data_IF_625854573018
#
_entry.id   IF_625854573018
#
_cell.length_a   1.000
_cell.length_b   1.000
_cell.length_c   1.000
_cell.angle_alpha   90.00
_cell.angle_beta   90.00
_cell.angle_gamma   90.00
#
_symmetry.space_group_name_H-M   'P 1'
#
loop_
_entity.id
_entity.type
_entity.pdbx_description
1 polymer ?
#
# COMPACT_ATOMS: atom_id res chain seq x y z
N UNK A 1 24.57 -2.85 -1.44
CA UNK A 1 23.53 -3.06 -2.22
C UNK A 1 22.46 -1.83 -1.08
N UNK A 2 21.64 -0.93 -1.56
CA UNK A 2 20.86 0.01 -0.71
C UNK A 2 19.97 -1.13 -0.21
N UNK A 3 20.19 -1.00 1.30
CA UNK A 3 19.29 -1.86 2.23
C UNK A 3 17.50 -1.69 1.13
N UNK A 4 16.81 -3.02 1.43
CA UNK A 4 15.31 -2.75 0.66
C UNK A 4 14.32 -1.45 1.36
N UNK A 5 13.56 -1.50 0.51
CA UNK A 5 12.94 0.28 0.10
C UNK A 5 11.88 0.43 1.51
N UNK A 6 12.11 -0.44 2.57
CA UNK A 6 10.99 -0.44 3.98
C UNK A 6 11.31 0.64 5.19
N UNK A 7 12.52 1.40 4.49
CA UNK A 7 12.99 2.08 5.66
C UNK A 7 11.80 3.52 5.14
N UNK A 8 10.97 3.73 5.50
CA UNK A 8 9.80 4.67 5.90
C UNK A 8 10.57 5.96 6.55
N UNK A 9 10.54 6.83 5.60
CA UNK A 9 10.87 8.36 6.22
C UNK A 9 9.63 8.98 6.28
N UNK A 10 9.44 8.85 7.88
CA UNK A 10 8.21 10.13 7.94
C UNK A 10 8.56 11.88 7.80
N UNK A 11 7.52 12.20 6.76
CA UNK A 11 7.51 13.10 5.89
C UNK A 11 7.04 14.35 6.79
N UNK A 12 7.09 15.68 6.41
CA UNK A 12 7.15 16.87 7.15
C UNK A 12 5.78 17.07 6.55
N UNK A 13 5.43 17.26 5.39
CA UNK A 13 3.99 17.51 4.41
C UNK A 13 2.90 17.55 5.81
N UNK A 14 1.83 18.37 4.78
CA UNK A 14 0.22 18.39 6.19
C UNK A 14 -0.26 17.23 5.90
N UNK A 15 0.14 16.89 4.91
CA UNK A 15 -0.47 15.11 4.58
C UNK A 15 -0.33 14.15 5.33
N UNK A 16 0.99 14.06 5.43
CA UNK A 16 1.83 13.30 6.24
C UNK A 16 1.42 13.04 7.79
N UNK A 17 0.79 14.14 8.18
CA UNK A 17 0.73 13.99 9.48
C UNK A 17 -0.62 14.21 9.58
N UNK A 18 -1.45 14.07 8.80
CA UNK A 18 -2.93 13.79 9.06
C UNK A 18 -3.04 12.02 9.31
N UNK A 19 -4.13 12.63 10.65
CA UNK A 19 -4.72 11.15 11.29
C UNK A 19 -5.12 10.11 10.06
N UNK A 20 -4.19 8.79 10.10
CA UNK A 20 -4.23 7.75 8.95
C UNK A 20 -6.06 7.28 8.74
N UNK A 21 -6.99 7.60 9.54
CA UNK A 21 -8.16 7.15 9.60
C UNK A 21 -9.20 7.90 7.97
N UNK A 22 -8.73 9.15 8.48
CA UNK A 22 -9.08 10.12 7.16
C UNK A 22 -8.40 9.70 5.91
N UNK A 23 -7.39 9.53 6.32
CA UNK A 23 -6.99 9.13 4.34
C UNK A 23 -7.32 7.78 4.11
N UNK A 24 -7.85 7.40 5.04
CA UNK A 24 -8.21 5.24 4.52
C UNK A 24 -10.02 5.86 4.16
N UNK A 25 -10.45 6.84 4.99
CA UNK A 25 -11.78 7.43 3.68
C UNK A 25 -11.98 7.72 2.69
N UNK A 26 -10.79 8.70 2.77
CA UNK A 26 -9.97 9.30 1.34
C UNK A 26 -10.11 8.07 0.33
N UNK A 27 -9.28 7.09 0.26
CA UNK A 27 -8.82 5.81 -0.72
C UNK A 27 -10.33 5.04 -0.77
N UNK A 28 -10.76 4.59 0.40
CA UNK A 28 -12.14 3.75 0.34
C UNK A 28 -12.96 4.73 -0.64
N UNK A 29 -13.53 6.01 -0.60
CA UNK A 29 -14.49 6.42 -1.31
C UNK A 29 -14.33 6.70 -2.67
N UNK A 30 -12.87 7.25 -2.89
CA UNK A 30 -12.28 7.27 -4.10
C UNK A 30 -11.92 6.00 -5.23
N UNK A 31 -11.93 5.06 -4.24
CA UNK A 31 -11.64 3.31 -5.07
C UNK A 31 -13.03 3.00 -5.04
N UNK A 32 -14.45 3.21 -4.69
CA UNK A 32 -15.56 3.27 -4.83
C UNK A 32 -16.32 3.78 -6.17
N UNK A 33 -15.94 5.08 -6.33
CA UNK A 33 -15.68 5.84 -7.53
C UNK A 33 -15.42 5.39 -8.75
N UNK A 34 -14.25 5.01 -8.67
CA UNK A 34 -13.41 4.52 -9.44
C UNK A 34 -13.85 2.85 -10.23
N UNK A 35 -14.54 2.01 -9.32
CA UNK A 35 -15.32 0.78 -9.50
C UNK A 35 -16.87 1.22 -9.79
N UNK A 36 -17.50 2.06 -9.59
CA UNK A 36 -18.93 2.08 -9.66
C UNK A 36 -18.95 2.95 -11.21
N UNK A 37 -17.97 4.25 -11.42
CA UNK A 37 -18.28 4.68 -12.72
C UNK A 37 -17.07 4.09 -13.29
N UNK A 38 -17.83 3.64 -15.46
CA UNK A 38 -17.24 3.18 -16.27
C UNK A 38 -16.69 4.24 -17.13
N UNK A 39 -17.41 5.36 -17.38
CA UNK A 39 -16.90 6.56 -18.26
C UNK A 39 -15.40 7.13 -17.87
N UNK A 40 -14.88 6.85 -19.38
CA UNK A 40 -13.00 7.62 -18.99
C UNK A 40 -13.42 8.76 -18.65
N UNK A 41 -14.15 9.93 -18.72
CA UNK A 41 -13.82 10.95 -18.62
C UNK A 41 -14.15 11.57 -16.82
N UNK A 42 -15.19 10.88 -16.28
CA UNK A 42 -15.35 10.63 -14.78
C UNK A 42 -13.72 9.87 -13.84
N UNK A 43 -13.04 8.80 -14.80
CA UNK A 43 -12.11 7.74 -14.03
C UNK A 43 -10.81 9.29 -14.32
N UNK A 44 -10.56 9.92 -15.49
CA UNK A 44 -9.89 10.82 -16.00
C UNK A 44 -9.92 12.09 -14.40
N UNK A 45 -11.23 12.31 -14.76
CA UNK A 45 -11.05 13.37 -13.14
C UNK A 45 -11.01 12.94 -11.80
N UNK A 46 -11.21 11.60 -11.83
CA UNK A 46 -10.99 10.90 -9.85
C UNK A 46 -9.38 11.02 -10.39
N UNK A 47 -8.44 10.63 -11.66
CA UNK A 47 -7.21 10.68 -11.25
C UNK A 47 -6.79 11.98 -11.56
N UNK A 48 -7.36 12.86 -11.91
CA UNK A 48 -6.44 14.54 -11.91
C UNK A 48 -6.85 14.89 -10.15
N UNK A 49 -7.97 14.21 -9.43
CA UNK A 49 -8.48 14.85 -8.26
C UNK A 49 -6.92 14.41 -7.42
N UNK A 50 -6.33 13.38 -7.59
CA UNK A 50 -5.19 12.90 -6.77
C UNK A 50 -3.90 13.25 -6.92
N UNK A 51 -3.78 14.33 -7.99
CA UNK A 51 -2.44 15.13 -8.32
C UNK A 51 -2.77 16.15 -7.31
N UNK A 52 -3.09 17.07 -6.86
CA UNK A 52 -2.94 17.76 -5.92
C UNK A 52 -2.62 17.87 -4.55
N UNK A 53 -3.12 16.51 -4.18
CA UNK A 53 -3.05 15.46 -2.83
C UNK A 53 -1.23 15.32 -3.22
N UNK A 54 -0.79 14.86 -4.38
CA UNK A 54 0.46 13.97 -4.04
C UNK A 54 1.37 15.15 -4.72
N UNK A 55 1.01 16.70 -5.39
CA UNK A 55 1.95 17.88 -4.59
C UNK A 55 1.74 18.30 -3.22
N UNK A 56 0.82 18.41 -2.64
CA UNK A 56 0.30 18.82 -1.42
C UNK A 56 1.42 17.68 -0.53
N UNK A 57 1.47 16.91 -0.83
CA UNK A 57 2.06 15.64 0.05
C UNK A 57 3.74 15.62 -0.07
N UNK A 58 4.11 16.48 -1.36
CA UNK A 58 5.27 16.35 -1.93
C UNK A 58 6.33 15.01 -2.14
N UNK A 59 5.49 14.14 -2.25
CA UNK A 59 5.38 12.77 -3.54
C UNK A 59 5.73 12.26 -4.36
N UNK A 60 5.83 13.64 -5.03
CA UNK A 60 5.39 13.18 -6.65
C UNK A 60 6.51 12.37 -7.35
N UNK A 61 7.63 12.63 -7.07
CA UNK A 61 8.86 12.01 -7.27
C UNK A 61 8.71 9.82 -7.15
N UNK A 62 8.17 9.22 -6.05
CA UNK A 62 7.86 8.43 -5.85
C UNK A 62 6.64 7.57 -6.58
N UNK A 63 5.50 8.88 -6.44
CA UNK A 63 4.49 8.28 -7.31
C UNK A 63 4.41 8.00 -8.83
N UNK A 64 5.18 9.16 -9.20
CA UNK A 64 5.57 8.67 -10.28
C UNK A 64 6.15 7.62 -11.01
N UNK A 65 7.11 7.31 -9.74
CA UNK A 65 8.02 5.83 -10.17
C UNK A 65 7.07 5.34 -9.73
N UNK A 66 5.88 4.99 -9.33
CA UNK A 66 4.94 3.83 -8.99
C UNK A 66 4.03 3.93 -10.31
N UNK A 67 3.67 4.53 -10.87
CA UNK A 67 3.21 4.92 -12.28
C UNK A 67 3.91 4.32 -13.49
N UNK A 68 4.81 4.90 -13.10
CA UNK A 68 6.14 4.18 -13.86
C UNK A 68 6.26 2.56 -14.03
N UNK A 69 6.52 2.49 -13.30
CA UNK A 69 6.41 0.77 -12.79
C UNK A 69 5.37 -0.39 -13.03
N UNK A 70 4.52 0.36 -12.91
CA UNK A 70 2.85 0.03 -13.51
C UNK A 70 3.11 0.29 -15.11
N UNK A 71 3.26 0.90 -15.58
CA UNK A 71 2.96 0.96 -17.26
C UNK A 71 3.10 -0.31 -17.92
N UNK A 72 4.10 -1.12 -17.43
CA UNK A 72 3.70 -2.63 -18.30
C UNK A 72 2.64 -3.12 -18.03
N UNK A 73 1.68 -2.66 -17.15
CA UNK A 73 0.26 -3.39 -16.50
C UNK A 73 -0.30 -2.79 -17.40
N UNK A 74 -0.43 -1.35 -17.21
CA UNK A 74 -1.06 -0.41 -18.00
C UNK A 74 -1.53 -0.52 -19.78
N UNK A 75 -0.23 -0.95 -20.07
CA UNK A 75 -0.28 -1.17 -21.29
C UNK A 75 -0.98 -2.50 -21.55
N UNK A 76 -0.69 -3.33 -20.71
CA UNK A 76 -1.24 -5.26 -21.17
C UNK A 76 -2.59 -5.10 -20.72
N UNK A 77 -3.13 -4.70 -19.76
CA UNK A 77 -4.63 -4.11 -19.68
C UNK A 77 -5.20 -3.42 -20.83
N UNK A 78 -4.97 -2.24 -21.48
CA UNK A 78 -5.18 -2.15 -22.66
C UNK A 78 -5.24 -2.52 -23.87
N UNK A 79 -4.31 -3.36 -24.30
CA UNK A 79 -3.75 -4.20 -25.32
C UNK A 79 -5.00 -5.39 -24.88
N UNK A 80 -5.35 -6.07 -23.57
CA UNK A 80 -5.87 -7.13 -23.66
C UNK A 80 -7.60 -7.03 -23.67
N UNK A 81 -7.72 -5.47 -23.18
CA UNK A 81 -9.14 -5.13 -23.47
C UNK A 81 -9.20 -4.59 -25.13
N UNK A 82 -8.45 -4.23 -25.73
CA UNK A 82 -8.98 -3.80 -26.77
C UNK A 82 -9.11 -5.27 -28.06
N UNK A 83 -7.99 -6.16 -27.50
CA UNK A 83 -8.51 -7.26 -28.04
C UNK A 83 -9.75 -7.93 -27.97
N UNK A 84 -9.61 -8.05 -26.76
CA UNK A 84 -10.78 -9.05 -26.42
C UNK A 84 -12.47 -8.59 -26.65
N UNK A 85 -12.54 -7.10 -26.98
CA UNK A 85 -13.52 -6.02 -26.60
C UNK A 85 -14.02 -6.03 -28.42
N UNK A 86 -13.12 -6.04 -29.07
CA UNK A 86 -13.09 -6.16 -30.45
C UNK A 86 -13.61 -7.43 -30.58
N UNK A 87 -12.76 -8.19 -30.51
CA UNK A 87 -13.51 -9.56 -30.73
C UNK A 87 -14.95 -10.00 -30.15
N UNK A 88 -15.09 -9.54 -29.45
CA UNK A 88 -16.53 -9.60 -28.75
C UNK A 88 -17.70 -8.60 -29.36
N UNK A 89 -17.42 -7.67 -30.03
CA UNK A 89 -18.18 -6.53 -30.28
C UNK A 89 -18.02 -6.43 -31.79
N UNK A 90 -17.01 -6.63 -32.36
CA UNK A 90 -16.48 -6.18 -33.80
C UNK A 90 -16.13 -4.37 -33.77
N UNK A 91 -16.74 -3.60 -33.11
CA UNK A 91 -16.67 -2.26 -33.53
C UNK A 91 -15.15 -1.78 -32.23
N UNK A 92 -14.77 -1.29 -33.30
CA UNK A 92 -13.34 -0.58 -32.82
C UNK A 92 -13.30 0.74 -31.72
N UNK A 93 -14.46 1.52 -32.07
CA UNK A 93 -15.25 2.14 -30.69
C UNK A 93 -15.02 2.21 -29.78
N UNK A 94 -16.13 0.87 -29.27
CA UNK A 94 -16.25 0.59 -28.14
C UNK A 94 -14.87 -0.21 -27.94
N UNK A 95 -14.59 -0.61 -28.42
CA UNK A 95 -13.26 -1.12 -28.30
C UNK A 95 -12.34 -0.47 -27.02
N UNK A 96 -12.01 0.29 -27.88
CA UNK A 96 -11.32 1.75 -27.63
C UNK A 96 -11.73 2.64 -26.27
N UNK A 97 -13.24 3.12 -26.09
CA UNK A 97 -13.66 3.59 -25.18
C UNK A 97 -13.36 2.77 -23.88
N UNK A 98 -13.83 1.41 -23.99
CA UNK A 98 -13.38 0.71 -22.68
C UNK A 98 -12.32 0.06 -22.60
N UNK A 99 -11.71 -0.09 -23.57
CA UNK A 99 -10.06 -0.02 -23.13
C UNK A 99 -9.09 0.82 -22.48
N UNK A 100 -9.22 2.16 -22.56
CA UNK A 100 -8.94 3.79 -22.15
C UNK A 100 -9.44 3.75 -21.19
N UNK A 101 -10.86 3.09 -20.63
CA UNK A 101 -11.28 3.14 -19.42
C UNK A 101 -10.58 2.42 -18.47
N UNK A 102 -10.65 1.11 -19.02
CA UNK A 102 -10.32 0.29 -17.69
C UNK A 102 -8.76 0.66 -17.12
N UNK A 103 -7.83 1.22 -18.76
CA UNK A 103 -6.44 1.53 -18.31
C UNK A 103 -6.30 2.91 -17.61
N UNK A 104 -7.05 3.76 -17.42
CA UNK A 104 -7.71 4.78 -16.87
C UNK A 104 -8.17 4.30 -14.97
N UNK A 105 -9.06 3.52 -15.10
CA UNK A 105 -8.85 3.00 -13.76
C UNK A 105 -8.08 2.39 -13.06
N UNK A 106 -7.37 1.77 -13.84
CA UNK A 106 -6.02 0.94 -13.06
C UNK A 106 -5.13 1.81 -12.54
N UNK A 107 -4.99 3.39 -13.01
CA UNK A 107 -3.95 4.28 -12.97
C UNK A 107 -4.62 4.87 -12.16
N UNK A 108 -6.08 5.00 -11.85
CA UNK A 108 -6.54 5.94 -10.87
C UNK A 108 -6.13 5.40 -9.40
N UNK A 109 -6.56 3.70 -9.16
CA UNK A 109 -6.12 2.97 -8.33
C UNK A 109 -4.97 3.22 -7.89
N UNK A 110 -3.67 3.17 -8.53
CA UNK A 110 -2.60 2.52 -8.50
C UNK A 110 -1.97 4.31 -7.76
N UNK A 111 -2.82 5.50 -8.73
CA UNK A 111 -2.57 6.58 -7.49
C UNK A 111 -3.17 7.23 -6.39
N UNK A 112 -4.32 6.34 -5.89
CA UNK A 112 -5.07 6.40 -4.48
C UNK A 112 -4.17 5.36 -3.83
N UNK A 113 -3.86 4.10 -4.03
CA UNK A 113 -3.21 3.78 -2.71
C UNK A 113 -1.45 4.16 -2.80
N UNK A 114 -1.32 4.26 -3.79
CA UNK A 114 0.38 5.08 -4.02
C UNK A 114 0.36 6.38 -2.77
N UNK A 115 -0.59 7.16 -2.84
CA UNK A 115 -0.65 8.27 -2.16
C UNK A 115 -0.71 7.38 -0.57
N UNK A 116 -1.85 6.87 -0.59
CA UNK A 116 -2.15 6.12 1.12
C UNK A 116 -1.04 5.50 1.19
N UNK A 117 -0.10 4.47 0.67
CA UNK A 117 1.00 4.09 1.30
C UNK A 117 2.33 4.95 1.55
N UNK A 118 2.33 5.87 0.55
CA UNK A 118 3.50 6.62 0.87
C UNK A 118 3.23 7.84 1.99
N UNK A 119 2.10 8.10 2.25
CA UNK A 119 1.80 9.14 3.21
C UNK A 119 1.29 8.39 4.51
N UNK A 120 1.57 7.40 4.85
CA UNK A 120 0.49 6.72 6.16
C UNK A 120 1.55 5.62 7.05
N UNK A 121 2.21 5.69 7.80
CA UNK A 121 3.29 4.77 8.17
C UNK A 121 2.71 3.88 9.24
N UNK A 122 3.64 2.37 8.88
CA UNK A 122 2.70 1.37 9.37
C UNK A 122 2.64 1.65 11.03
N UNK A 123 2.91 2.45 11.67
CA UNK A 123 3.10 2.76 13.37
C UNK A 123 1.58 3.23 13.57
N UNK A 124 1.25 4.15 12.42
CA UNK A 124 -0.23 5.22 12.28
C UNK A 124 -1.02 3.93 11.77
N UNK A 125 -0.92 3.02 11.46
CA UNK A 125 -1.37 2.11 11.03
C UNK A 125 -2.15 1.00 11.72
N UNK A 126 -1.10 0.78 12.95
CA UNK A 126 -1.45 -0.16 13.50
C UNK A 126 -1.96 0.67 14.88
N UNK A 127 -2.26 2.01 15.42
CA UNK A 127 -2.98 2.88 15.87
C UNK A 127 -4.32 2.78 15.63
N UNK A 128 -4.52 2.97 14.66
CA UNK A 128 -5.49 3.48 13.43
C UNK A 128 -6.52 1.87 13.89
N UNK A 129 -5.88 0.95 13.96
CA UNK A 129 -6.60 -0.53 13.88
C UNK A 129 -7.06 -0.80 15.60
N UNK A 130 -6.42 -0.12 16.46
CA UNK A 130 -6.73 -0.06 17.88
C UNK A 130 -7.87 1.03 17.74
N UNK A 131 -7.68 1.78 17.65
CA UNK A 131 -8.95 2.63 17.66
C UNK A 131 -10.00 2.51 16.71
N UNK A 132 -10.07 1.69 15.63
CA UNK A 132 -11.02 0.36 15.31
C UNK A 132 -11.72 -0.34 15.91
N UNK A 133 -11.06 -0.76 16.99
CA UNK A 133 -11.59 -1.86 17.66
C UNK A 133 -11.40 -2.92 17.28
N UNK A 134 -10.50 -3.09 16.68
CA UNK A 134 -9.77 -4.53 16.42
C UNK A 134 -9.33 -5.24 17.62
N UNK A 135 -9.68 -6.31 17.78
CA UNK A 135 -8.59 -7.48 18.92
C UNK A 135 -7.02 -6.61 18.92
N UNK A 136 -6.87 -6.00 20.07
CA UNK A 136 -5.27 -5.92 20.59
C UNK A 136 -3.90 -6.92 20.14
N UNK A 137 -4.48 -8.42 19.95
CA UNK A 137 -3.22 -8.83 19.62
C UNK A 137 -3.41 -9.07 17.89
N UNK A 138 -4.36 -8.75 17.06
CA UNK A 138 -3.77 -8.61 15.74
C UNK A 138 -3.14 -7.47 15.71
N UNK A 139 -3.72 -6.03 16.13
CA UNK A 139 -2.91 -4.46 16.03
C UNK A 139 -1.23 -4.79 16.65
N UNK A 140 -1.25 -5.57 17.70
CA UNK A 140 0.27 -5.78 18.22
C UNK A 140 1.07 -7.11 17.05
N UNK A 141 0.57 -7.91 16.65
CA UNK A 141 1.11 -8.96 15.94
C UNK A 141 1.52 -8.43 14.37
N UNK A 142 0.59 -7.12 13.84
CA UNK A 142 0.65 -6.28 12.70
C UNK A 142 2.01 -5.26 13.17
N UNK A 143 2.22 -5.02 14.42
CA UNK A 143 2.87 -4.05 14.68
C UNK A 143 4.40 -4.46 14.05
N UNK A 144 4.26 -5.77 15.45
CA UNK A 144 5.67 -6.51 15.20
C UNK A 144 6.23 -7.11 13.86
N UNK A 145 5.52 -7.36 12.85
CA UNK A 145 5.67 -8.21 11.77
C UNK A 145 6.53 -6.67 11.04
N UNK A 146 5.85 -5.79 11.44
CA UNK A 146 6.26 -4.45 10.56
C UNK A 146 7.64 -4.15 10.82
N UNK A 147 7.63 -4.17 12.08
CA UNK A 147 9.48 -4.03 13.13
C UNK A 147 10.22 -5.00 12.78
N UNK A 148 10.06 -6.03 12.59
CA UNK A 148 11.04 -7.18 12.16
C UNK A 148 11.23 -6.85 10.41
N UNK A 149 10.25 -6.52 9.33
CA UNK A 149 10.70 -6.85 8.11
C UNK A 149 12.37 -6.24 8.21
N UNK A 150 12.60 -4.62 8.16
CA UNK A 150 13.82 -4.17 8.07
C UNK A 150 15.32 -4.91 9.00
N UNK A 151 14.59 -5.81 9.91
CA UNK A 151 15.77 -6.64 10.69
C UNK A 151 16.29 -8.13 9.92
N UNK A 152 14.74 -8.11 9.53
CA UNK A 152 14.96 -9.71 8.67
C UNK A 152 15.71 -9.59 7.43
N UNK A 153 15.22 -8.29 7.34
CA UNK A 153 15.94 -8.28 5.66
C UNK A 153 17.49 -8.20 5.74
N UNK A 154 17.78 -7.34 6.71
CA UNK A 154 19.40 -7.37 7.32
C UNK A 154 20.17 -8.87 7.24
N UNK A 155 19.24 -9.32 8.10
CA UNK A 155 20.00 -10.71 8.96
C UNK A 155 20.26 -11.58 7.74
N UNK A 156 18.83 -11.73 6.51
CA UNK A 156 18.81 -12.32 5.45
C UNK A 156 20.30 -11.95 4.29
N UNK A 157 20.66 -10.94 4.36
CA UNK A 157 21.91 -9.97 3.70
C UNK A 157 23.02 -10.57 4.76
N UNK A 158 23.04 -10.64 5.66
CA UNK A 158 23.98 -11.34 6.37
C UNK A 158 24.80 -12.65 6.23
N UNK A 159 23.48 -13.39 6.18
CA UNK A 159 23.50 -14.97 6.12
C UNK A 159 24.03 -15.29 4.28
N UNK A 160 23.46 -14.05 3.73
CA UNK A 160 23.74 -14.23 2.31
C UNK A 160 24.79 -14.16 1.73
N UNK A 161 25.83 -13.10 2.73
CA UNK A 161 27.30 -12.82 2.22
C UNK A 161 27.90 -13.90 2.83
N UNK A 162 27.73 -14.05 4.18
CA UNK A 162 28.03 -15.48 4.93
C UNK A 162 28.44 -17.13 4.13
N UNK A 163 27.09 -16.89 3.30
CA UNK A 163 26.92 -18.30 2.35
C UNK A 163 27.73 -17.72 1.13
N UNK A 164 27.97 -16.36 0.24
CA UNK A 164 28.55 -16.51 -0.80
C UNK A 164 30.24 -16.49 -0.05
N UNK A 165 30.87 -15.81 1.40
CA UNK A 165 32.14 -16.73 1.65
C UNK A 165 32.53 -18.02 1.68
N UNK A 166 31.61 -18.79 1.94
CA UNK A 166 31.31 -20.35 1.65
C UNK A 166 31.57 -20.88 0.61
N UNK A 167 31.76 -20.06 -0.60
CA UNK A 167 31.80 -20.61 -2.00
C UNK A 167 30.21 -20.64 -2.50
N UNK A 168 29.01 -20.72 -2.29
CA UNK A 168 27.53 -20.90 -2.24
C UNK A 168 27.74 -20.07 -3.56
N UNK A 169 27.35 -19.52 -5.02
CA UNK A 169 27.06 -19.27 -5.70
C UNK A 169 25.04 -19.38 -5.98
N UNK A 170 24.78 -18.02 -5.60
CA UNK A 170 23.59 -17.62 -5.45
C UNK A 170 22.51 -17.97 -6.98
N UNK A 171 23.37 -17.21 -7.91
CA UNK A 171 22.86 -16.73 -9.02
C UNK A 171 23.42 -17.57 -10.63
N UNK A 172 24.23 -18.70 -10.35
CA UNK A 172 25.05 -20.05 -11.43
C UNK A 172 23.43 -21.17 -11.19
N UNK A 173 23.83 -21.69 -12.68
CA UNK A 173 22.49 -22.80 -12.74
C UNK A 173 20.82 -22.28 -13.06
N UNK A 174 20.64 -23.26 -13.46
CA UNK A 174 19.18 -23.40 -13.58
C UNK A 174 17.97 -22.97 -12.39
N UNK A 175 16.92 -22.18 -12.78
CA UNK A 175 16.18 -21.75 -12.56
C UNK A 175 15.61 -22.95 -10.82
N UNK A 176 15.65 -24.08 -11.06
CA UNK A 176 15.36 -25.22 -10.04
C UNK A 176 16.89 -24.71 -9.02
N UNK A 177 18.14 -25.05 -9.73
CA UNK A 177 19.23 -24.75 -8.53
C UNK A 177 19.55 -23.40 -8.21
N UNK A 178 19.12 -22.13 -8.91
CA UNK A 178 18.98 -20.97 -7.92
C UNK A 178 17.85 -20.69 -7.07
N UNK A 179 16.72 -21.79 -6.89
CA UNK A 179 15.64 -21.78 -5.97
C UNK A 179 16.58 -23.06 -4.70
N UNK A 180 17.12 -23.97 -5.60
CA UNK A 180 17.47 -25.00 -4.09
C UNK A 180 19.14 -24.27 -3.61
N UNK A 181 19.62 -22.67 -4.22
CA UNK A 181 21.20 -22.06 -3.58
C UNK A 181 20.45 -21.39 -2.46
N UNK A 182 18.82 -21.14 -2.62
CA UNK A 182 18.42 -20.49 -1.31
C UNK A 182 17.99 -21.36 -0.01
N UNK A 183 17.99 -22.56 -0.05
CA UNK A 183 17.30 -23.11 1.07
C UNK A 183 18.60 -22.93 2.11
N UNK A 184 20.02 -22.80 2.16
CA UNK A 184 21.04 -22.58 2.80
C UNK A 184 20.63 -21.14 3.83
N UNK A 185 20.25 -20.61 3.22
CA UNK A 185 20.10 -18.91 4.07
C UNK A 185 18.56 -19.09 4.56
N UNK A 186 17.56 -19.39 4.47
CA UNK A 186 16.14 -19.82 4.67
C UNK A 186 16.23 -20.78 6.00
N UNK A 187 17.23 -21.44 5.84
CA UNK A 187 16.58 -22.86 7.53
C UNK A 187 17.57 -21.70 8.37
N UNK A 188 18.60 -21.10 8.41
CA UNK A 188 19.42 -20.39 9.23
C UNK A 188 18.51 -18.71 9.85
N UNK A 189 17.76 -18.23 8.73
CA UNK A 189 16.63 -17.50 8.76
C UNK A 189 15.57 -17.72 9.84
N UNK A 190 15.18 -19.01 9.47
CA UNK A 190 14.05 -19.15 10.21
C UNK A 190 14.24 -19.36 11.33
N UNK A 191 15.47 -20.36 11.87
CA UNK A 191 15.86 -20.30 13.25
C UNK A 191 15.86 -19.48 13.99
N UNK A 192 16.60 -18.09 13.29
CA UNK A 192 16.93 -17.26 14.12
C UNK A 192 15.37 -16.17 14.09
N UNK A 193 14.87 -16.52 13.12
CA UNK A 193 13.55 -15.69 13.80
C UNK A 193 12.84 -16.27 14.76
N UNK A 194 13.09 -17.44 14.85
CA UNK A 194 11.93 -18.28 16.38
C UNK A 194 12.79 -17.82 17.65
N UNK A 195 14.03 -18.08 17.58
CA UNK A 195 14.35 -17.62 18.65
C UNK A 195 14.36 -16.03 19.09
N UNK A 196 14.54 -15.33 17.81
CA UNK A 196 13.78 -13.53 18.14
C UNK A 196 12.45 -13.77 19.00
N UNK A 197 11.29 -14.98 18.00
CA UNK A 197 10.57 -14.47 18.58
C UNK A 197 10.27 -14.89 20.36
N UNK A 198 10.94 -16.07 20.38
CA UNK A 198 10.99 -16.33 21.84
C UNK A 198 11.78 -15.27 22.98
N UNK A 199 12.52 -14.76 22.31
CA UNK A 199 13.33 -13.38 23.17
C UNK A 199 12.34 -12.15 23.52
N UNK A 200 11.18 -12.30 22.17
CA UNK A 200 10.66 -10.94 22.60
C UNK A 200 9.10 -11.21 23.09
N UNK A 201 9.17 -12.84 23.58
CA UNK A 201 7.83 -13.05 24.39
C UNK A 201 8.34 -13.15 25.89
N UNK A 202 9.31 -13.50 26.24
CA UNK A 202 10.11 -13.50 27.43
C UNK A 202 10.23 -12.21 27.94
N UNK A 203 10.78 -11.17 27.17
CA UNK A 203 10.73 -10.13 27.13
C UNK A 203 9.66 -9.25 27.57
N UNK A 204 8.66 -9.66 27.07
CA UNK A 204 7.16 -9.14 27.20
C UNK A 204 6.88 -9.91 28.85
N UNK A 205 6.57 -10.91 28.54
CA UNK A 205 6.20 -11.57 29.68
C UNK A 205 6.82 -11.20 31.03
N UNK A 206 8.20 -10.75 31.31
CA UNK A 206 9.00 -10.44 32.39
C UNK A 206 8.97 -8.43 32.18
N UNK A 207 7.67 -8.06 31.99
CA UNK A 207 7.02 -6.90 31.57
C UNK A 207 5.76 -7.14 32.16
N UNK A 208 5.46 -7.97 32.76
CA UNK A 208 4.16 -8.42 32.56
C UNK A 208 2.89 -8.44 31.77
N UNK A 209 3.03 -8.53 30.55
CA UNK A 209 2.07 -8.19 29.47
C UNK A 209 0.87 -9.09 29.64
N UNK A 210 -0.25 -8.74 29.21
CA UNK A 210 -1.21 -9.25 29.56
C UNK A 210 -1.72 -9.13 31.33
N UNK A 211 -0.78 -8.71 32.00
CA UNK A 211 -1.42 -8.78 33.55
C UNK A 211 -2.61 -8.13 33.65
N UNK A 212 -2.75 -6.84 33.12
CA UNK A 212 -4.14 -5.90 33.29
C UNK A 212 -5.07 -5.96 31.97
N UNK A 213 -6.46 -6.43 32.76
CA UNK A 213 -7.42 -6.33 31.92
C UNK A 213 -7.75 -5.17 30.48
N UNK A 214 -7.25 -3.86 31.55
CA UNK A 214 -7.58 -2.80 30.80
C UNK A 214 -6.06 -2.29 30.16
N UNK A 215 -5.71 -1.96 29.42
CA UNK A 215 -4.20 -1.46 28.57
C UNK A 215 -4.62 -0.12 28.62
N UNK A 216 -3.44 0.84 28.85
CA UNK A 216 -3.15 1.85 28.48
C UNK A 216 -2.09 2.01 27.14
N UNK A 217 -2.72 2.90 26.50
CA UNK A 217 -2.07 3.31 25.60
C UNK A 217 -1.07 5.05 25.51
N UNK A 218 0.26 4.97 25.53
CA UNK A 218 1.21 5.71 25.14
C UNK A 218 1.07 6.89 23.89
N UNK A 219 0.16 6.27 23.15
CA UNK A 219 0.31 7.49 21.83
C UNK A 219 -1.25 7.18 21.54
N UNK A 220 -2.07 8.13 21.42
CA UNK A 220 -3.45 8.04 21.20
C UNK A 220 -3.18 8.83 19.60
N UNK A 221 -3.84 8.59 18.78
CA UNK A 221 -4.28 9.76 17.58
C UNK A 221 -5.35 10.33 17.70
N UNK A 222 -5.58 11.62 17.79
CA UNK A 222 -6.52 12.81 17.85
C UNK A 222 -6.83 13.01 16.83
N UNK A 223 -8.02 12.81 16.58
CA UNK A 223 -8.41 13.31 15.14
C UNK A 223 -8.51 15.22 15.10
N UNK A 224 -7.88 15.80 14.73
CA UNK A 224 -7.50 17.54 14.70
C UNK A 224 -8.73 18.21 13.56
N UNK A 225 -8.24 19.13 13.55
CA UNK A 225 -9.72 20.09 13.25
C UNK A 225 -9.09 20.20 11.75
N UNK A 226 -8.01 19.35 11.27
CA UNK A 226 -7.32 19.78 9.40
C UNK A 226 -7.87 17.76 9.13
N UNK A 227 -8.29 17.12 9.98
CA UNK A 227 -8.91 15.84 9.36
C UNK A 227 -10.47 15.72 9.61
N UNK A 228 -10.74 16.58 10.15
CA UNK A 228 -12.51 16.81 9.85
C UNK A 228 -12.79 17.56 8.49
N UNK A 229 -11.53 18.63 7.88
CA UNK A 229 -11.53 19.37 6.99
C UNK A 229 -11.45 18.19 6.12
N UNK A 230 -10.60 17.62 5.65
CA UNK A 230 -10.14 16.53 5.03
C UNK A 230 -10.89 15.86 4.79
N UNK A 231 -12.02 15.08 5.66
CA UNK A 231 -13.33 14.09 5.66
C UNK A 231 -14.15 14.42 5.20
N UNK A 232 -14.35 15.80 5.55
CA UNK A 232 -15.25 16.62 4.56
C UNK A 232 -14.90 16.86 3.10
N UNK A 233 -14.16 17.32 3.16
CA UNK A 233 -13.78 17.52 1.42
C UNK A 233 -13.58 16.40 0.66
N UNK A 234 -13.60 15.29 1.40
CA UNK A 234 -13.51 13.54 0.33
C UNK A 234 -14.84 13.74 0.22
N UNK A 235 -16.15 14.11 1.28
CA UNK A 235 -17.16 13.26 1.31
C UNK A 235 -18.07 14.50 0.05
N UNK A 236 -17.59 15.44 0.55
CA UNK A 236 -17.98 16.36 -0.25
C UNK A 236 -17.47 16.28 -1.98
N UNK A 237 -16.45 15.43 -2.44
CA UNK A 237 -16.11 15.51 -3.80
C UNK A 237 -16.74 14.52 -4.35
N UNK A 238 -17.04 13.45 -3.69
CA UNK A 238 -17.70 11.90 -3.66
C UNK A 238 -19.10 12.55 -3.89
N UNK A 239 -19.46 13.15 -3.24
CA UNK A 239 -20.98 13.18 -3.56
C UNK A 239 -21.38 14.51 -4.59
N UNK A 240 -20.04 15.30 -4.80
CA UNK A 240 -19.99 15.91 -6.60
C UNK A 240 -20.02 14.93 -7.17
N UNK A 241 -19.01 14.15 -7.41
CA UNK A 241 -19.18 13.29 -8.51
C UNK A 241 -20.49 12.33 -8.59
N UNK A 242 -21.02 11.75 -7.39
CA UNK A 242 -22.23 11.13 -7.95
C UNK A 242 -23.09 12.45 -8.11
N UNK A 243 -23.70 13.55 -7.46
CA UNK A 243 -24.61 14.34 -8.42
C UNK A 243 -24.02 14.81 -9.82
N UNK A 244 -22.81 14.59 -10.56
CA UNK A 244 -22.73 14.96 -11.41
C UNK A 244 -23.06 13.70 -12.43
N UNK A 245 -23.23 12.14 -11.80
CA UNK A 245 -24.11 11.27 -12.31
C UNK A 245 -25.56 11.27 -12.76
N UNK A 246 -25.89 12.09 -11.82
CA UNK A 246 -27.21 12.24 -11.40
C UNK A 246 -28.04 13.65 -12.75
N UNK A 247 -27.14 14.36 -12.99
CA UNK A 247 -27.35 15.82 -13.64
C UNK A 247 -26.89 14.86 -15.37
N UNK A 248 -25.75 14.70 -15.93
CA UNK A 248 -25.43 13.98 -17.19
C UNK A 248 -26.06 12.74 -17.25
N UNK A 249 -26.56 11.97 -16.83
CA UNK A 249 -26.95 10.28 -16.97
C UNK A 249 -25.93 9.74 -17.36
N UNK A 250 -24.65 9.63 -17.24
CA UNK A 250 -23.55 9.05 -17.48
C UNK A 250 -23.80 7.78 -16.93
N UNK A 251 -23.11 6.31 -17.68
CA UNK A 251 -22.75 5.14 -16.98
C UNK A 251 -21.48 4.74 -16.65
#
# INVERSE_FOLDING_TARGET
>A
MKALGFDYRRGTSTIHILDPRSKFIYTILFTVLTVYFVNPLVLLLVFLSSVPMVMVADVGKNWLRSIRGSLFFIAFIFIFNLIGIFWTTGSVADALIMSISMSLRFMALISIFSVFFLTTSPEDLTQSMVQLKIPYDYALTFNMAMRFVPTLSREAQIIMDAQRSRGLELEKGNIFQRVRNYVPILIPLIISSFRRAELVADAMESRAFGAAKRRTSLYVLTMGRRDILFILFSVAAFLAFLSLKILLGIQ
#
